data_IF_035963179862
#
_entry.id   IF_035963179862
#
_cell.length_a   1.000
_cell.length_b   1.000
_cell.length_c   1.000
_cell.angle_alpha   90.00
_cell.angle_beta   90.00
_cell.angle_gamma   90.00
#
_symmetry.space_group_name_H-M   'P 1'
#
loop_
_entity.id
_entity.type
_entity.pdbx_description
1 polymer ?
#
# COMPACT_ATOMS: atom_id res chain seq x y z
N UNK A 1 51.19 -33.77 35.59
CA UNK A 1 51.16 -33.30 34.33
C UNK A 1 49.76 -33.82 34.09
N UNK A 2 49.04 -33.21 33.50
CA UNK A 2 47.35 -33.30 33.33
C UNK A 2 47.17 -33.30 31.96
N UNK A 3 46.67 -33.37 31.41
CA UNK A 3 46.23 -32.70 29.78
C UNK A 3 45.34 -33.20 29.78
N UNK A 4 44.59 -31.77 29.74
CA UNK A 4 42.99 -31.31 29.81
C UNK A 4 42.76 -31.38 28.15
N UNK A 5 42.54 -32.58 27.34
CA UNK A 5 42.03 -33.04 25.87
C UNK A 5 40.52 -32.24 26.08
N UNK A 6 40.61 -30.60 25.39
CA UNK A 6 39.55 -30.43 25.08
C UNK A 6 39.27 -30.80 23.84
N UNK A 7 37.42 -31.59 23.93
CA UNK A 7 36.73 -31.68 23.00
C UNK A 7 36.14 -30.74 22.14
N UNK A 8 37.00 -30.34 20.84
CA UNK A 8 36.48 -29.27 20.24
C UNK A 8 35.04 -30.68 19.40
N UNK A 9 34.25 -30.23 19.82
CA UNK A 9 33.01 -30.29 19.06
C UNK A 9 32.79 -29.38 18.15
N UNK A 10 33.63 -29.89 16.87
CA UNK A 10 33.06 -29.45 15.72
C UNK A 10 31.88 -29.42 15.65
N UNK A 11 30.96 -28.07 16.15
CA UNK A 11 29.94 -27.50 15.05
C UNK A 11 29.73 -27.39 13.90
N UNK A 12 29.54 -28.67 13.26
CA UNK A 12 29.46 -28.58 11.78
C UNK A 12 28.57 -27.63 11.13
N UNK A 13 28.74 -26.26 10.83
CA UNK A 13 28.16 -25.00 10.29
C UNK A 13 27.02 -26.07 9.52
N UNK A 14 26.26 -27.17 9.87
CA UNK A 14 24.90 -27.71 8.77
C UNK A 14 23.98 -26.92 8.16
N UNK A 15 24.22 -25.74 7.31
CA UNK A 15 23.29 -24.87 6.71
C UNK A 15 22.16 -25.87 5.87
N UNK A 16 20.99 -25.31 6.96
CA UNK A 16 19.83 -25.52 6.76
C UNK A 16 19.59 -25.80 4.67
N UNK A 17 19.63 -26.55 3.97
CA UNK A 17 19.14 -26.48 2.63
C UNK A 17 17.88 -25.46 2.01
N UNK A 18 18.55 -24.45 0.98
CA UNK A 18 17.26 -23.10 1.26
C UNK A 18 15.89 -23.73 0.59
N UNK A 19 15.94 -24.80 -0.25
CA UNK A 19 14.39 -25.69 -0.61
C UNK A 19 14.00 -25.89 0.81
N UNK A 20 14.45 -26.61 2.26
CA UNK A 20 13.92 -26.52 3.28
C UNK A 20 13.04 -25.48 4.00
N UNK A 21 13.46 -24.65 3.62
CA UNK A 21 13.34 -23.13 4.44
C UNK A 21 12.11 -22.75 3.71
N UNK A 22 11.66 -23.32 2.26
CA UNK A 22 10.53 -23.00 1.58
C UNK A 22 9.48 -24.37 2.00
N UNK A 23 7.77 -23.78 1.94
CA UNK A 23 7.09 -24.82 2.22
C UNK A 23 5.14 -24.38 1.73
N UNK A 24 5.06 -25.57 0.52
CA UNK A 24 4.22 -25.28 0.20
C UNK A 24 2.97 -26.05 0.84
N UNK A 25 2.07 -25.06 1.89
CA UNK A 25 0.62 -25.10 2.35
C UNK A 25 -0.05 -25.90 2.32
N UNK A 26 -0.28 -25.18 0.75
CA UNK A 26 -1.47 -25.91 -0.01
C UNK A 26 -0.97 -25.37 -1.58
N UNK A 27 -0.70 -26.76 -2.51
CA UNK A 27 -0.74 -26.72 -3.87
C UNK A 27 -1.05 -27.61 -4.55
N UNK A 28 -2.24 -27.07 -4.70
CA UNK A 28 -3.25 -28.09 -5.36
C UNK A 28 -3.74 -27.20 -6.91
N UNK A 29 -2.88 -26.82 -7.30
CA UNK A 29 -3.07 -26.10 -8.95
C UNK A 29 -4.02 -24.92 -8.93
N UNK A 30 -4.26 -24.19 -8.15
CA UNK A 30 -5.33 -23.08 -7.71
C UNK A 30 -4.68 -21.97 -8.73
N UNK A 31 -5.97 -21.16 -9.00
CA UNK A 31 -5.45 -20.36 -10.04
C UNK A 31 -5.21 -19.04 -9.21
N UNK A 32 -5.23 -18.89 -7.86
CA UNK A 32 -4.52 -17.63 -7.28
C UNK A 32 -3.31 -18.00 -6.20
N UNK A 33 -2.41 -17.20 -5.74
CA UNK A 33 -1.37 -17.71 -4.82
C UNK A 33 -1.50 -16.82 -3.82
N UNK A 34 -1.08 -17.34 -2.33
CA UNK A 34 -0.30 -16.41 -1.64
C UNK A 34 0.91 -17.03 -1.54
N UNK A 35 1.54 -15.83 -0.75
CA UNK A 35 3.16 -15.75 -0.90
C UNK A 35 3.13 -14.96 0.72
N UNK A 36 3.79 -16.02 1.96
CA UNK A 36 3.92 -15.34 2.89
C UNK A 36 5.97 -15.42 3.05
N UNK A 37 6.36 -14.29 3.53
CA UNK A 37 7.50 -13.63 3.96
C UNK A 37 7.70 -13.31 5.53
N UNK A 38 8.51 -13.90 6.01
CA UNK A 38 8.86 -13.86 7.36
C UNK A 38 9.67 -12.69 7.73
N UNK A 39 9.53 -12.07 8.32
CA UNK A 39 10.51 -11.12 9.35
C UNK A 39 12.06 -11.80 9.56
N UNK A 40 12.84 -10.67 10.20
CA UNK A 40 14.11 -10.86 10.86
C UNK A 40 14.12 -11.76 11.70
N UNK A 41 15.02 -12.52 11.96
CA UNK A 41 15.26 -13.48 13.50
C UNK A 41 14.10 -14.72 13.61
N UNK A 42 13.39 -14.54 12.77
CA UNK A 42 12.14 -15.39 12.48
C UNK A 42 12.35 -17.24 11.51
N UNK A 43 11.40 -17.47 11.75
CA UNK A 43 11.09 -18.85 10.30
C UNK A 43 9.97 -18.58 9.95
N UNK A 44 9.41 -19.64 8.63
CA UNK A 44 8.78 -19.81 7.94
C UNK A 44 7.41 -20.55 9.17
N UNK A 45 7.79 -20.85 9.91
CA UNK A 45 7.22 -22.12 10.99
C UNK A 45 7.01 -20.66 12.15
N UNK A 46 7.51 -20.28 12.53
CA UNK A 46 7.42 -19.30 14.31
C UNK A 46 6.68 -17.87 13.54
N UNK A 47 6.75 -17.31 12.68
CA UNK A 47 6.10 -16.24 12.23
C UNK A 47 4.89 -15.63 11.99
N UNK A 48 3.86 -16.91 11.47
CA UNK A 48 2.13 -16.70 11.41
C UNK A 48 1.68 -17.09 12.58
N UNK A 49 2.03 -17.90 13.66
CA UNK A 49 1.15 -18.22 14.32
C UNK A 49 -0.13 -19.44 14.04
N UNK A 50 -1.66 -18.75 14.34
CA UNK A 50 -2.61 -19.45 13.54
C UNK A 50 -3.30 -18.89 11.90
N UNK A 51 -2.16 -17.91 11.45
CA UNK A 51 -2.68 -17.33 10.40
C UNK A 51 -3.06 -18.41 9.10
N UNK A 52 -2.20 -19.12 8.88
CA UNK A 52 -2.05 -19.89 8.02
C UNK A 52 -3.11 -21.45 8.35
N UNK A 53 -3.18 -21.69 9.12
CA UNK A 53 -4.22 -22.68 9.93
C UNK A 53 -5.65 -22.15 9.50
N UNK A 54 -5.68 -20.72 10.11
CA UNK A 54 -7.20 -19.82 9.96
C UNK A 54 -7.12 -19.86 8.39
N UNK A 55 -6.09 -19.95 7.42
CA UNK A 55 -6.97 -19.32 6.08
C UNK A 55 -6.98 -20.72 5.77
N UNK A 56 -6.20 -21.75 5.75
CA UNK A 56 -6.84 -23.10 5.33
C UNK A 56 -8.21 -23.73 5.64
N UNK A 57 -8.51 -23.04 6.89
CA UNK A 57 -9.92 -23.61 7.07
C UNK A 57 -11.05 -22.95 6.89
N UNK A 58 -10.59 -21.64 5.94
CA UNK A 58 -11.34 -20.74 5.77
C UNK A 58 -11.82 -21.13 3.99
N UNK A 59 -13.47 -21.70 3.93
CA UNK A 59 -13.62 -21.38 2.13
C UNK A 59 -13.53 -20.78 1.68
N UNK A 60 -13.33 -19.18 2.20
CA UNK A 60 -13.11 -17.88 0.93
C UNK A 60 -11.97 -17.78 0.94
N UNK A 61 -10.89 -18.88 0.80
CA UNK A 61 -9.65 -19.00 0.81
C UNK A 61 -9.01 -20.45 -0.54
N UNK A 62 -10.36 -21.16 -0.61
CA UNK A 62 -10.05 -22.90 -1.44
C UNK A 62 -9.67 -22.49 -2.26
N UNK A 63 -9.65 -21.20 -3.24
CA UNK A 63 -8.76 -21.17 -4.27
C UNK A 63 -7.56 -20.33 -4.52
N UNK A 64 -7.20 -20.47 -3.64
CA UNK A 64 -5.66 -19.88 -3.00
C UNK A 64 -4.75 -21.37 -2.95
N UNK A 65 -3.57 -21.44 -4.09
CA UNK A 65 -2.48 -21.92 -3.12
C UNK A 65 -1.67 -21.05 -2.13
N UNK A 66 -0.71 -21.64 -1.36
CA UNK A 66 -0.22 -20.81 -0.02
C UNK A 66 1.51 -21.26 0.11
N UNK A 67 1.87 -20.52 -0.36
CA UNK A 67 3.51 -20.59 -0.05
C UNK A 67 4.51 -19.75 1.26
N UNK A 68 4.71 -21.00 1.72
CA UNK A 68 5.38 -20.00 3.24
C UNK A 68 6.63 -19.99 2.69
N UNK A 69 7.38 -18.68 2.33
CA UNK A 69 8.57 -18.42 2.10
C UNK A 69 9.56 -18.10 3.15
N UNK A 70 10.82 -19.08 2.79
CA UNK A 70 12.00 -18.53 4.22
C UNK A 70 13.22 -18.50 3.40
N UNK A 71 13.73 -18.24 4.42
CA UNK A 71 15.37 -17.51 3.67
C UNK A 71 16.16 -17.59 5.08
N UNK A 72 17.26 -17.75 4.64
CA UNK A 72 18.80 -18.07 5.73
C UNK A 72 18.44 -16.87 6.87
N UNK A 73 18.53 -16.86 7.88
CA UNK A 73 18.72 -15.80 9.11
C UNK A 73 19.75 -16.77 9.69
N UNK A 74 20.52 -16.14 10.19
CA UNK A 74 21.76 -16.54 11.25
C UNK A 74 21.71 -15.22 12.07
N UNK A 75 22.25 -15.30 13.46
CA UNK A 75 21.90 -13.93 14.40
C UNK A 75 23.00 -13.76 14.23
N UNK A 76 24.28 -13.83 13.87
CA UNK A 76 25.50 -13.09 14.07
C UNK A 76 26.44 -13.67 12.31
N UNK A 77 26.95 -12.96 11.67
CA UNK A 77 28.58 -13.60 10.42
C UNK A 77 26.62 -13.89 9.17
N UNK A 78 25.84 -13.51 9.41
CA UNK A 78 24.85 -13.51 8.18
C UNK A 78 25.60 -12.14 7.06
N UNK A 79 25.52 -13.09 6.19
CA UNK A 79 26.34 -12.16 4.81
C UNK A 79 25.76 -11.71 3.79
N UNK A 80 24.22 -12.87 3.75
CA UNK A 80 23.35 -12.24 2.71
C UNK A 80 22.80 -11.30 3.02
N UNK A 81 22.20 -10.14 2.56
CA UNK A 81 21.61 -9.18 2.57
C UNK A 81 20.26 -9.61 1.82
N UNK A 82 19.03 -8.11 2.24
CA UNK A 82 17.73 -8.39 1.79
C UNK A 82 17.93 -8.27 0.16
N UNK A 83 18.77 -7.67 -0.46
CA UNK A 83 18.74 -8.20 -1.94
C UNK A 83 19.14 -9.43 -2.32
N UNK A 84 19.97 -10.02 -1.74
CA UNK A 84 20.60 -11.45 -2.23
C UNK A 84 18.95 -12.57 -1.91
N UNK A 85 17.87 -12.26 -0.74
CA UNK A 85 16.75 -13.30 -0.12
C UNK A 85 16.16 -12.35 -1.50
N UNK A 86 15.82 -11.27 -1.86
CA UNK A 86 15.01 -10.86 -2.61
C UNK A 86 14.65 -11.17 -4.05
N UNK A 87 16.67 -11.31 -4.74
CA UNK A 87 16.66 -12.11 -6.13
C UNK A 87 16.61 -13.92 -5.70
N UNK A 88 17.01 -14.06 -4.73
CA UNK A 88 16.25 -15.21 -4.33
C UNK A 88 14.83 -15.86 -4.69
N UNK A 89 13.84 -14.87 -4.29
CA UNK A 89 12.73 -14.59 -4.47
C UNK A 89 12.17 -14.55 -5.81
N UNK A 90 12.78 -13.79 -6.18
CA UNK A 90 12.58 -13.68 -7.98
C UNK A 90 12.72 -14.72 -8.56
N UNK A 91 13.88 -15.39 -8.28
CA UNK A 91 13.88 -16.46 -8.81
C UNK A 91 12.70 -17.76 -8.84
N UNK A 92 12.54 -17.99 -7.64
CA UNK A 92 11.09 -18.80 -7.47
C UNK A 92 9.85 -18.73 -8.11
N UNK A 93 9.59 -16.92 -8.15
CA UNK A 93 8.78 -16.18 -8.66
C UNK A 93 8.84 -16.47 -10.16
N UNK A 94 9.74 -16.73 -10.58
CA UNK A 94 9.54 -16.61 -11.63
C UNK A 94 9.12 -17.92 -12.62
N UNK A 95 9.46 -19.12 -11.87
CA UNK A 95 9.08 -20.38 -11.85
C UNK A 95 7.35 -20.60 -11.96
N UNK A 96 6.64 -19.82 -10.49
CA UNK A 96 6.03 -20.15 -10.27
C UNK A 96 4.95 -19.44 -10.67
N UNK A 97 5.19 -17.76 -10.76
CA UNK A 97 4.18 -16.78 -11.12
C UNK A 97 3.02 -17.12 -12.34
N UNK A 98 3.92 -17.74 -13.85
CA UNK A 98 3.04 -17.94 -14.95
C UNK A 98 2.00 -18.86 -14.81
N UNK A 99 1.91 -19.72 -13.51
CA UNK A 99 0.66 -20.66 -13.52
C UNK A 99 -0.49 -19.96 -12.50
N UNK A 100 -0.40 -18.51 -12.16
CA UNK A 100 -1.22 -17.88 -11.00
C UNK A 100 -2.11 -16.46 -11.94
N UNK A 101 -2.77 -16.20 -11.74
CA UNK A 101 -3.41 -14.83 -12.30
C UNK A 101 -3.77 -14.10 -11.12
N UNK A 102 -3.43 -14.03 -10.43
CA UNK A 102 -3.73 -13.45 -9.05
C UNK A 102 -2.42 -13.86 -7.66
N UNK A 103 -1.76 -12.94 -7.44
CA UNK A 103 -1.16 -13.43 -6.32
C UNK A 103 -1.09 -12.44 -4.95
N UNK A 104 -1.22 -12.53 -3.64
CA UNK A 104 -1.02 -11.72 -2.59
C UNK A 104 0.21 -12.12 -1.83
N UNK A 105 1.15 -11.21 -2.02
CA UNK A 105 2.29 -11.53 -1.21
C UNK A 105 1.92 -10.30 0.78
N UNK A 106 2.35 -11.34 1.57
CA UNK A 106 2.37 -11.06 2.73
C UNK A 106 3.52 -10.97 2.79
N UNK A 107 3.95 -9.99 3.83
CA UNK A 107 5.45 -9.48 4.47
C UNK A 107 5.31 -9.14 5.27
N UNK A 108 5.83 -9.83 6.45
CA UNK A 108 6.35 -9.34 8.21
C UNK A 108 7.53 -8.38 8.61
N UNK A 109 7.91 -7.38 8.92
CA UNK A 109 9.16 -7.01 8.90
C UNK A 109 9.66 -6.66 7.70
N UNK A 110 11.01 -7.44 8.00
CA UNK A 110 12.07 -7.31 6.85
C UNK A 110 11.42 -8.18 5.22
N UNK A 111 10.33 -9.36 5.96
CA UNK A 111 9.94 -9.87 4.50
C UNK A 111 9.14 -9.32 3.61
N UNK A 112 8.46 -8.48 3.99
CA UNK A 112 7.86 -7.47 3.01
C UNK A 112 9.09 -6.35 2.14
N UNK A 113 10.15 -6.25 2.96
CA UNK A 113 11.41 -5.78 2.16
C UNK A 113 11.97 -6.41 1.11
N UNK A 114 12.08 -7.88 1.12
CA UNK A 114 12.38 -8.88 0.58
C UNK A 114 11.40 -9.16 -0.49
N UNK A 115 10.44 -8.84 -0.30
CA UNK A 115 9.32 -9.27 -1.25
C UNK A 115 9.09 -8.02 -2.68
N UNK A 116 9.65 -6.96 -1.48
CA UNK A 116 9.25 -5.51 -2.47
C UNK A 116 10.80 -5.84 -3.64
N UNK A 117 11.79 -5.79 -3.11
CA UNK A 117 13.12 -6.52 -3.97
C UNK A 117 12.93 -7.10 -4.96
N UNK A 118 11.81 -8.89 -4.67
CA UNK A 118 11.71 -9.62 -5.60
C UNK A 118 10.59 -8.99 -6.86
N UNK A 119 9.56 -8.01 -6.46
CA UNK A 119 9.10 -7.18 -7.19
C UNK A 119 9.34 -6.38 -8.16
N UNK A 120 10.54 -5.49 -7.76
CA UNK A 120 11.26 -4.48 -8.39
C UNK A 120 12.10 -5.31 -9.31
N UNK A 121 12.68 -6.24 -9.08
CA UNK A 121 13.93 -6.88 -10.54
C UNK A 121 13.06 -7.36 -11.29
N UNK A 122 11.77 -8.37 -10.74
CA UNK A 122 10.90 -9.19 -11.62
C UNK A 122 9.90 -7.84 -12.59
N UNK A 123 9.68 -6.81 -12.33
CA UNK A 123 9.60 -5.38 -12.99
C UNK A 123 10.63 -5.20 -14.30
N UNK A 124 11.68 -5.17 -13.48
CA UNK A 124 13.28 -4.78 -14.62
C UNK A 124 13.33 -5.82 -15.52
N UNK A 125 13.62 -7.08 -15.41
CA UNK A 125 13.78 -7.98 -16.03
C UNK A 125 12.75 -9.25 -16.77
N UNK A 126 11.74 -8.89 -16.17
CA UNK A 126 10.71 -10.10 -16.53
C UNK A 126 9.24 -9.28 -16.53
N UNK A 127 9.08 -8.08 -16.70
CA UNK A 127 7.84 -6.95 -17.17
C UNK A 127 6.99 -7.72 -17.16
N UNK A 128 6.81 -8.52 -18.14
CA UNK A 128 5.60 -8.86 -18.89
C UNK A 128 5.24 -9.87 -17.87
N UNK A 129 5.55 -10.83 -17.20
CA UNK A 129 5.15 -12.05 -16.29
C UNK A 129 4.14 -11.57 -14.97
N UNK A 130 4.53 -9.80 -14.47
CA UNK A 130 3.92 -9.09 -13.65
C UNK A 130 2.73 -8.11 -14.07
N UNK A 131 2.94 -7.62 -15.64
CA UNK A 131 2.12 -7.09 -16.33
C UNK A 131 0.52 -7.39 -16.37
N UNK A 132 0.80 -8.49 -16.81
CA UNK A 132 -0.70 -9.12 -16.81
C UNK A 132 -1.61 -10.16 -16.07
N UNK A 133 -0.49 -10.01 -14.36
CA UNK A 133 -1.45 -10.11 -13.15
C UNK A 133 -1.70 -9.50 -12.50
N UNK A 134 -2.59 -10.14 -11.68
CA UNK A 134 -3.67 -9.32 -10.17
C UNK A 134 -2.51 -8.97 -8.84
N UNK A 135 -1.34 -8.84 -9.10
CA UNK A 135 -0.49 -8.67 -7.98
C UNK A 135 -0.70 -7.96 -6.50
N UNK A 136 -0.67 -8.22 -5.80
CA UNK A 136 -0.78 -7.16 -4.49
C UNK A 136 -0.24 -7.61 -3.54
N UNK A 137 0.40 -6.23 -2.28
CA UNK A 137 1.42 -6.45 -1.29
C UNK A 137 0.82 -6.44 -0.09
N UNK A 138 0.52 -6.89 0.84
CA UNK A 138 0.38 -6.87 2.29
C UNK A 138 1.73 -6.79 3.07
N UNK A 139 1.88 -5.45 3.75
CA UNK A 139 2.77 -5.30 4.38
C UNK A 139 2.89 -5.21 6.06
N UNK A 140 3.15 -5.72 6.78
CA UNK A 140 3.00 -5.81 8.47
C UNK A 140 3.91 -5.40 9.04
N UNK A 141 3.90 -4.11 9.70
CA UNK A 141 5.22 -3.88 10.24
C UNK A 141 6.75 -3.72 9.42
N UNK A 142 6.48 -3.44 7.95
CA UNK A 142 7.55 -3.59 7.15
C UNK A 142 8.75 -1.90 7.48
N UNK A 143 9.97 -2.13 7.99
CA UNK A 143 10.44 -0.89 8.48
C UNK A 143 10.87 -0.36 6.89
N UNK A 144 9.93 0.70 5.91
CA UNK A 144 11.03 1.24 4.54
C UNK A 144 11.92 1.92 4.85
N UNK A 145 11.94 2.89 5.90
CA UNK A 145 12.73 3.66 6.48
C UNK A 145 13.91 3.31 7.85
N UNK A 146 13.79 1.95 7.47
CA UNK A 146 14.39 1.12 8.69
C UNK A 146 13.72 1.13 9.67
N UNK A 147 14.51 0.68 10.98
CA UNK A 147 13.58 0.35 12.09
C UNK A 147 14.62 0.85 13.04
N UNK A 148 14.00 1.06 14.51
CA UNK A 148 14.99 0.88 15.64
C UNK A 148 15.27 -0.60 16.11
N UNK A 149 16.26 -1.15 15.65
CA UNK A 149 16.61 -2.53 15.94
C UNK A 149 17.98 -2.05 17.13
N UNK A 150 17.83 -2.31 18.04
CA UNK A 150 18.35 -2.06 19.08
C UNK A 150 19.91 -2.79 19.22
N UNK A 151 21.01 -2.33 18.66
CA UNK A 151 22.26 -2.92 18.38
C UNK A 151 22.39 -4.16 18.14
N UNK A 152 21.96 -5.07 17.51
CA UNK A 152 21.84 -6.38 18.44
C UNK A 152 22.83 -7.54 18.92
N UNK A 153 23.89 -7.02 18.16
CA UNK A 153 24.94 -7.38 18.84
C UNK A 153 26.22 -7.28 18.88
N UNK A 154 26.50 -5.86 18.56
CA UNK A 154 27.54 -5.29 19.11
C UNK A 154 28.69 -5.47 17.61
N UNK A 155 29.78 -5.36 17.63
CA UNK A 155 30.84 -5.03 16.62
C UNK A 155 31.23 -6.35 16.07
N UNK A 156 31.44 -7.38 17.11
CA UNK A 156 31.40 -9.13 17.26
C UNK A 156 31.02 -9.95 16.23
N UNK A 157 29.78 -9.48 15.96
CA UNK A 157 28.31 -9.97 15.63
C UNK A 157 27.67 -9.38 14.47
N UNK A 158 28.15 -9.00 13.29
CA UNK A 158 27.87 -8.57 11.95
C UNK A 158 26.64 -9.17 11.41
N UNK A 159 25.69 -8.58 10.80
CA UNK A 159 24.50 -9.00 10.21
C UNK A 159 24.03 -8.31 9.41
N UNK A 160 24.49 -8.73 7.53
CA UNK A 160 24.08 -7.83 7.01
C UNK A 160 22.48 -7.46 6.49
N UNK A 161 21.91 -7.94 7.35
CA UNK A 161 20.31 -7.92 6.82
C UNK A 161 19.90 -6.65 7.87
N UNK A 162 20.44 -7.06 9.36
CA UNK A 162 20.08 -5.86 10.28
C UNK A 162 21.09 -4.58 9.97
N UNK A 163 21.63 -4.71 9.40
CA UNK A 163 22.76 -3.19 8.90
C UNK A 163 21.78 -2.81 7.74
N UNK A 164 21.02 -3.44 6.84
CA UNK A 164 20.39 -2.92 6.23
C UNK A 164 18.64 -2.54 6.42
N UNK A 165 18.37 -2.86 7.57
CA UNK A 165 17.44 -2.40 8.18
C UNK A 165 17.73 -1.15 9.29
N UNK A 166 18.64 -0.61 9.19
CA UNK A 166 19.02 0.43 9.99
C UNK A 166 18.31 1.18 9.72
N UNK A 167 17.85 2.38 10.34
CA UNK A 167 17.19 3.64 9.97
C UNK A 167 18.31 4.51 8.84
N UNK A 168 17.69 4.95 8.24
CA UNK A 168 18.39 5.53 6.66
C UNK A 168 19.44 4.61 6.19
N UNK A 169 19.80 3.42 6.19
CA UNK A 169 20.24 2.84 5.32
C UNK A 169 20.43 3.00 4.13
N UNK A 170 21.72 2.73 3.16
CA UNK A 170 21.81 3.14 2.09
C UNK A 170 20.96 1.94 1.52
N UNK A 171 20.58 0.51 1.82
CA UNK A 171 19.57 0.09 1.12
C UNK A 171 18.35 0.25 1.09
N UNK A 172 17.94 0.53 2.69
CA UNK A 172 16.52 0.88 2.41
C UNK A 172 16.41 2.65 1.50
N UNK A 173 17.55 3.63 1.64
CA UNK A 173 17.12 4.57 0.80
C UNK A 173 16.65 4.21 -0.70
N UNK A 174 17.80 3.05 -1.01
CA UNK A 174 17.62 2.48 -2.43
C UNK A 174 16.64 2.38 -2.80
N UNK A 175 16.11 1.19 -2.10
CA UNK A 175 14.97 0.44 -2.55
C UNK A 175 13.54 1.53 -2.71
N UNK A 176 13.66 2.08 -1.48
CA UNK A 176 12.59 3.07 -1.54
C UNK A 176 12.34 4.01 -2.87
N UNK A 177 13.92 4.59 -2.81
CA UNK A 177 13.85 5.26 -4.26
C UNK A 177 13.57 4.56 -5.83
N UNK A 178 13.75 3.31 -5.67
CA UNK A 178 13.44 2.50 -6.85
C UNK A 178 12.46 1.85 -6.72
N UNK A 179 11.57 2.05 -5.61
CA UNK A 179 10.07 1.59 -5.54
C UNK A 179 8.92 3.03 -6.09
N UNK A 180 9.64 3.64 -5.84
CA UNK A 180 9.17 4.96 -6.24
C UNK A 180 9.28 5.37 -7.73
N UNK A 181 10.05 5.03 -8.66
CA UNK A 181 10.59 5.54 -9.85
C UNK A 181 9.93 3.99 -10.50
N UNK A 182 9.69 3.19 -10.48
CA UNK A 182 9.76 1.96 -10.87
C UNK A 182 8.34 0.74 -10.58
N UNK A 183 8.07 0.73 -8.62
CA UNK A 183 7.12 0.33 -8.49
C UNK A 183 5.62 0.33 -9.14
N UNK A 184 5.05 -0.96 -9.45
CA UNK A 184 3.79 -1.05 -10.10
C UNK A 184 2.93 -1.71 -9.63
N UNK A 185 2.81 -2.50 -8.65
CA UNK A 185 2.49 -3.32 -7.79
C UNK A 185 2.03 -2.52 -6.33
N UNK A 186 0.58 -2.37 -6.21
CA UNK A 186 -0.04 -1.59 -4.72
C UNK A 186 0.60 -2.21 -3.66
N UNK A 187 0.80 -1.61 -3.10
CA UNK A 187 1.41 -2.26 -1.42
C UNK A 187 0.30 -1.74 -0.43
N UNK A 188 0.08 -2.45 0.42
CA UNK A 188 -1.29 -2.07 1.37
C UNK A 188 0.06 -2.52 2.88
N UNK A 189 0.48 -0.68 3.16
CA UNK A 189 1.15 -1.32 4.31
C UNK A 189 0.42 -1.15 5.51
N UNK A 190 0.45 -1.86 6.98
CA UNK A 190 -0.21 -1.98 8.62
C UNK A 190 0.70 -2.03 9.35
N UNK A 191 0.57 -1.01 10.27
CA UNK A 191 1.48 -0.82 11.37
C UNK A 191 0.67 -1.61 12.52
N UNK A 192 1.45 -2.07 13.74
CA UNK A 192 0.94 -2.15 15.13
C UNK A 192 0.77 -1.50 15.85
N UNK A 193 -0.25 -0.35 15.45
CA UNK A 193 -0.87 0.79 16.57
C UNK A 193 0.37 1.61 16.89
N UNK A 194 -0.24 1.43 18.55
CA UNK A 194 0.78 1.93 19.63
C UNK A 194 1.13 0.96 20.31
N UNK A 195 1.55 -0.22 19.89
CA UNK A 195 2.37 -1.54 20.31
C UNK A 195 3.58 -1.87 19.72
N UNK A 196 4.03 -1.35 18.15
CA UNK A 196 4.90 -1.55 18.03
C UNK A 196 5.90 -0.95 18.03
N UNK A 197 6.92 -1.16 18.73
CA UNK A 197 8.27 -0.44 19.21
C UNK A 197 9.60 -0.58 18.13
N UNK A 198 9.71 -1.38 17.37
CA UNK A 198 10.63 -1.70 16.19
C UNK A 198 10.25 -0.82 15.52
N UNK A 199 9.15 -0.62 14.74
CA UNK A 199 9.39 -0.16 13.80
C UNK A 199 7.83 1.28 14.01
N UNK A 200 8.49 2.10 13.69
CA UNK A 200 7.35 3.58 14.05
C UNK A 200 6.26 3.28 12.87
N UNK A 201 5.41 4.02 12.96
CA UNK A 201 4.62 4.88 11.86
C UNK A 201 5.20 5.08 10.68
N UNK A 202 6.19 6.26 10.96
CA UNK A 202 6.17 7.17 9.86
C UNK A 202 7.71 5.66 9.03
N UNK A 203 7.86 4.78 9.45
CA UNK A 203 8.74 3.87 8.93
C UNK A 203 7.46 3.26 8.04
N UNK A 204 6.56 2.16 9.07
CA UNK A 204 6.24 1.27 8.38
C UNK A 204 4.80 2.01 7.27
N UNK A 205 4.48 3.21 7.23
CA UNK A 205 3.96 4.14 6.06
C UNK A 205 4.70 4.39 5.11
N UNK A 206 6.00 3.98 5.26
CA UNK A 206 6.71 5.29 4.59
C UNK A 206 6.10 5.32 2.79
N UNK A 207 6.00 4.08 2.43
CA UNK A 207 5.65 3.35 0.82
C UNK A 207 4.02 4.08 0.34
N UNK A 208 3.12 4.15 0.85
CA UNK A 208 2.44 4.54 0.96
C UNK A 208 1.08 5.34 1.88
N UNK A 209 1.60 6.18 2.53
CA UNK A 209 1.00 6.96 3.62
C UNK A 209 -0.52 7.10 4.21
N UNK A 210 -1.01 7.45 2.50
CA UNK A 210 -2.75 7.85 2.83
C UNK A 210 -3.07 6.76 2.65
N UNK A 211 -3.22 5.58 2.42
CA UNK A 211 -3.45 4.65 2.68
C UNK A 211 -3.34 3.42 3.98
N UNK A 212 -1.99 4.00 4.39
CA UNK A 212 -1.53 3.10 5.19
C UNK A 212 -2.46 3.02 6.97
N UNK A 213 -3.13 1.80 7.73
CA UNK A 213 -3.92 1.47 8.26
C UNK A 213 -3.20 1.03 9.40
N UNK A 214 -3.44 1.09 10.84
CA UNK A 214 -3.17 0.63 11.96
C UNK A 214 -3.93 -0.70 12.27
N UNK A 215 -3.30 -2.14 12.50
CA UNK A 215 -4.28 -3.03 12.92
C UNK A 215 -3.68 -3.35 14.62
N UNK A 216 -4.00 -4.26 14.97
CA UNK A 216 -4.05 -4.92 16.08
C UNK A 216 -2.68 -5.63 16.43
N UNK A 217 -2.07 -5.78 17.77
CA UNK A 217 -0.41 -6.18 17.52
C UNK A 217 0.35 -5.39 18.05
N UNK A 218 1.36 -5.47 18.54
CA UNK A 218 3.10 -5.28 18.60
C UNK A 218 3.90 -5.61 17.45
N UNK A 219 4.97 -5.70 17.42
CA UNK A 219 5.71 -5.81 15.83
C UNK A 219 5.70 -7.16 15.65
N UNK A 220 6.00 -8.23 16.34
CA UNK A 220 5.57 -9.53 16.21
C UNK A 220 3.91 -10.18 16.05
N UNK A 221 3.24 -9.43 16.86
CA UNK A 221 2.37 -10.51 16.95
C UNK A 221 1.10 -10.02 15.68
N UNK A 222 1.62 -8.61 15.27
CA UNK A 222 0.64 -8.20 14.21
C UNK A 222 0.83 -9.15 12.79
N UNK A 223 1.79 -10.10 12.86
CA UNK A 223 1.77 -12.02 11.88
C UNK A 223 0.82 -12.41 12.16
N UNK A 224 0.11 -12.74 13.72
CA UNK A 224 -0.22 -13.88 13.95
C UNK A 224 -1.85 -13.86 14.61
N UNK A 225 -2.46 -13.71 14.16
CA UNK A 225 -4.24 -13.56 14.63
C UNK A 225 -4.21 -14.56 14.80
N UNK A 226 -5.32 -14.20 15.76
CA UNK A 226 -5.73 -15.34 17.06
C UNK A 226 -6.86 -16.03 16.59
N UNK A 227 -7.48 -15.40 15.92
CA UNK A 227 -8.84 -15.93 14.99
C UNK A 227 -9.14 -15.00 13.80
N UNK A 228 -10.09 -14.98 13.47
CA UNK A 228 -10.70 -14.38 11.98
C UNK A 228 -10.90 -13.29 12.10
N UNK A 229 -11.73 -12.78 13.78
CA UNK A 229 -11.74 -11.46 14.11
C UNK A 229 -11.07 -10.72 13.74
N UNK A 230 -9.39 -10.97 14.18
CA UNK A 230 -8.30 -10.22 14.40
C UNK A 230 -8.35 -9.31 13.29
N UNK A 231 -8.10 -8.05 13.33
CA UNK A 231 -8.08 -7.06 12.55
C UNK A 231 -6.68 -7.23 11.06
N UNK A 232 -5.71 -7.84 11.32
CA UNK A 232 -4.97 -8.66 10.57
C UNK A 232 -5.57 -9.43 9.08
N UNK A 233 -6.56 -10.56 9.82
CA UNK A 233 -7.34 -11.45 9.43
C UNK A 233 -7.98 -10.72 8.16
N UNK A 234 -9.20 -10.10 8.82
CA UNK A 234 -9.76 -9.51 7.84
C UNK A 234 -9.39 -8.51 6.68
N UNK A 235 -8.55 -7.84 6.91
CA UNK A 235 -7.40 -6.77 5.80
C UNK A 235 -7.06 -7.55 4.82
N UNK A 236 -6.87 -9.04 5.08
CA UNK A 236 -6.10 -10.18 3.98
C UNK A 236 -7.16 -10.49 3.38
N UNK A 237 -8.98 -10.35 4.03
CA UNK A 237 -10.11 -10.85 3.61
C UNK A 237 -10.63 -9.64 2.41
N UNK A 238 -10.36 -8.36 3.01
CA UNK A 238 -10.60 -7.68 2.20
C UNK A 238 -9.81 -7.13 0.44
N UNK A 239 -8.75 -7.52 0.97
CA UNK A 239 -8.14 -7.35 -0.02
C UNK A 239 -7.90 -8.68 -1.45
N UNK A 240 -7.97 -9.90 -0.98
CA UNK A 240 -8.66 -11.69 -1.46
C UNK A 240 -10.07 -10.62 -2.14
N UNK A 241 -11.26 -9.80 -2.02
CA UNK A 241 -12.19 -9.48 -2.56
C UNK A 241 -12.07 -8.22 -3.50
N UNK A 242 -10.98 -7.49 -3.17
CA UNK A 242 -10.64 -6.74 -4.48
C UNK A 242 -9.98 -7.24 -5.36
N UNK A 243 -9.31 -7.92 -5.43
CA UNK A 243 -9.06 -9.30 -6.16
C UNK A 243 -10.50 -10.09 -7.19
N UNK A 244 -11.59 -10.19 -6.28
CA UNK A 244 -12.26 -11.45 -6.99
C UNK A 244 -13.00 -11.20 -8.27
N UNK A 245 -12.81 -9.60 -8.27
CA UNK A 245 -13.53 -9.12 -9.54
C UNK A 245 -12.81 -9.02 -10.84
N UNK A 246 -13.56 -10.00 -11.44
CA UNK A 246 -13.33 -10.01 -13.10
C UNK A 246 -13.87 -8.43 -13.52
N UNK A 247 -12.45 -8.19 -14.22
CA UNK A 247 -12.03 -6.95 -15.24
C UNK A 247 -13.42 -6.97 -16.15
N UNK A 248 -14.50 -6.60 -15.93
CA UNK A 248 -15.05 -5.74 -17.04
C UNK A 248 -14.19 -5.17 -18.16
N UNK A 249 -14.80 -5.52 -19.58
CA UNK A 249 -13.32 -4.57 -20.70
C UNK A 249 -13.27 -3.66 -20.43
N UNK A 250 -12.43 -2.97 -20.95
CA UNK A 250 -12.12 -1.04 -21.01
C UNK A 250 -13.41 -0.12 -21.64
N UNK A 251 -14.47 -0.55 -21.57
CA UNK A 251 -15.34 0.10 -22.07
C UNK A 251 -16.23 0.95 -20.77
N UNK A 252 -16.20 2.03 -20.38
CA UNK A 252 -16.90 2.65 -19.16
C UNK A 252 -16.28 2.78 -17.78
N UNK A 253 -15.32 2.66 -17.60
CA UNK A 253 -14.75 3.14 -16.48
C UNK A 253 -13.31 4.67 -16.67
N UNK A 254 -14.43 5.59 -16.63
CA UNK A 254 -14.01 6.96 -16.52
C UNK A 254 -13.16 7.17 -15.00
N UNK A 255 -11.64 7.34 -15.54
CA UNK A 255 -11.11 7.73 -14.47
C UNK A 255 -10.55 8.78 -14.85
N UNK A 256 -10.96 9.49 -13.70
CA UNK A 256 -10.70 11.20 -13.48
C UNK A 256 -9.37 11.76 -13.18
N UNK A 257 -8.24 11.26 -13.09
CA UNK A 257 -6.86 11.62 -12.73
C UNK A 257 -6.07 11.36 -14.49
N UNK A 258 -7.07 11.54 -15.50
CA UNK A 258 -6.11 12.15 -16.65
C UNK A 258 -6.68 14.07 -16.55
N UNK A 259 -6.16 14.51 -16.86
CA UNK A 259 -6.70 15.69 -16.70
C UNK A 259 -7.30 16.17 -18.31
N UNK A 260 -6.47 16.07 -19.34
CA UNK A 260 -6.53 16.00 -20.99
C UNK A 260 -8.03 15.53 -20.83
N UNK A 261 -8.44 14.24 -20.86
CA UNK A 261 -9.99 14.02 -20.67
C UNK A 261 -10.97 14.73 -20.03
N UNK A 262 -10.93 15.66 -19.08
CA UNK A 262 -11.64 16.23 -17.90
C UNK A 262 -12.12 17.38 -18.43
N UNK A 263 -11.01 17.74 -19.00
CA UNK A 263 -11.52 19.78 -19.84
C UNK A 263 -12.21 19.46 -20.76
N UNK A 264 -11.79 18.54 -21.57
CA UNK A 264 -12.34 18.50 -22.93
C UNK A 264 -14.20 17.86 -22.59
N UNK A 265 -14.49 16.64 -21.73
CA UNK A 265 -15.41 16.63 -21.27
C UNK A 265 -16.34 17.56 -20.37
N UNK A 266 -15.69 18.92 -19.62
CA UNK A 266 -16.49 19.70 -19.01
C UNK A 266 -16.55 20.66 -20.30
N UNK A 267 -15.70 21.26 -21.55
CA UNK A 267 -16.07 21.62 -22.61
C UNK A 267 -15.35 23.06 -21.60
N UNK A 268 -15.84 24.38 -23.14
CA UNK A 268 -15.95 25.82 -22.41
C UNK A 268 -17.01 26.49 -21.60
N UNK A 269 -16.44 27.07 -20.74
CA UNK A 269 -17.55 27.83 -19.81
C UNK A 269 -18.09 28.83 -20.66
N UNK A 270 -19.46 28.91 -20.81
CA UNK A 270 -19.91 30.59 -21.30
C UNK A 270 -20.59 31.37 -20.13
N UNK A 271 -20.36 31.09 -18.92
CA UNK A 271 -20.18 31.92 -17.98
C UNK A 271 -19.33 32.66 -17.58
N UNK A 272 -18.04 32.48 -17.75
CA UNK A 272 -16.78 33.09 -17.13
C UNK A 272 -15.80 33.18 -18.20
N UNK A 273 -15.08 34.69 -17.81
CA UNK A 273 -13.90 34.88 -18.43
C UNK A 273 -13.02 34.46 -19.25
N UNK A 274 -12.65 33.55 -18.35
CA UNK A 274 -11.15 32.71 -18.13
C UNK A 274 -11.24 30.93 -19.17
N UNK A 275 -10.76 30.41 -19.99
CA UNK A 275 -10.88 29.47 -20.28
C UNK A 275 -10.96 28.27 -19.20
N UNK A 276 -11.93 27.34 -19.31
CA UNK A 276 -12.10 26.06 -18.48
C UNK A 276 -10.85 25.11 -18.43
N UNK A 277 -10.44 24.91 -19.34
CA UNK A 277 -8.70 24.38 -18.93
C UNK A 277 -8.10 25.13 -17.84
N UNK A 278 -8.08 26.44 -17.47
CA UNK A 278 -7.29 27.23 -16.58
C UNK A 278 -8.02 26.92 -15.19
N UNK A 279 -8.92 26.90 -15.08
CA UNK A 279 -10.02 26.94 -13.50
C UNK A 279 -10.46 25.42 -13.24
N UNK A 280 -10.72 24.17 -14.07
CA UNK A 280 -11.32 23.15 -13.99
C UNK A 280 -10.38 22.61 -13.26
N UNK A 281 -9.18 22.26 -13.52
CA UNK A 281 -7.94 21.07 -12.32
C UNK A 281 -8.02 21.50 -11.22
N UNK A 282 -8.06 23.16 -11.34
CA UNK A 282 -7.72 23.73 -9.89
C UNK A 282 -9.39 23.07 -8.78
N UNK A 283 -10.32 23.77 -9.34
CA UNK A 283 -11.48 23.40 -8.91
C UNK A 283 -12.22 22.02 -8.39
N UNK A 284 -11.27 20.96 -9.35
CA UNK A 284 -11.26 19.73 -9.17
C UNK A 284 -9.95 19.06 -7.91
N UNK A 285 -9.39 19.79 -8.00
CA UNK A 285 -8.79 19.61 -6.93
C UNK A 285 -8.67 19.65 -5.18
N UNK A 286 -9.29 21.10 -5.20
CA UNK A 286 -10.19 21.82 -3.97
C UNK A 286 -11.43 20.93 -3.61
N UNK A 287 -12.43 20.08 -4.90
CA UNK A 287 -12.94 19.49 -4.27
C UNK A 287 -12.82 18.14 -3.97
N UNK A 288 -11.78 17.60 -4.27
CA UNK A 288 -11.17 16.24 -3.93
C UNK A 288 -10.43 16.61 -2.43
N UNK A 289 -10.11 17.39 -2.22
CA UNK A 289 -9.41 17.77 -0.74
C UNK A 289 -10.55 18.12 0.50
N UNK A 290 -11.57 18.45 0.23
CA UNK A 290 -13.11 18.77 0.77
C UNK A 290 -13.82 17.31 1.00
N UNK A 291 -13.45 16.28 0.27
CA UNK A 291 -14.17 15.00 0.45
C UNK A 291 -12.86 14.51 1.67
N UNK A 292 -11.85 14.90 1.69
CA UNK A 292 -11.19 14.25 2.99
C UNK A 292 -10.76 14.70 4.39
N UNK A 293 -11.49 15.92 3.89
CA UNK A 293 -10.93 16.96 5.40
C UNK A 293 -12.00 17.25 6.23
N UNK A 294 -13.52 17.30 5.62
CA UNK A 294 -14.20 17.64 6.26
C UNK A 294 -15.61 16.85 6.04
N UNK A 295 -16.43 16.10 7.30
CA UNK A 295 -17.41 15.92 7.14
C UNK A 295 -18.89 16.95 6.86
N UNK A 296 -18.82 17.70 6.38
CA UNK A 296 -19.46 18.43 6.02
C UNK A 296 -19.39 19.17 4.29
N UNK A 297 -20.24 18.68 3.54
CA UNK A 297 -19.76 19.33 1.98
C UNK A 297 -21.13 20.30 1.67
N UNK A 298 -20.33 21.68 1.57
CA UNK A 298 -21.91 22.15 0.70
C UNK A 298 -20.32 23.93 0.35
N UNK A 299 -21.36 24.55 -0.57
CA UNK A 299 -20.90 25.06 -1.13
C UNK A 299 -19.74 26.33 -0.44
N UNK A 300 -20.29 26.68 0.76
CA UNK A 300 -19.82 27.55 1.76
C UNK A 300 -18.13 26.95 2.32
N UNK A 301 -18.28 26.06 2.28
CA UNK A 301 -17.44 24.90 2.85
C UNK A 301 -16.28 24.63 1.74
N UNK A 302 -16.44 24.76 1.00
CA UNK A 302 -15.71 24.70 -0.33
C UNK A 302 -15.18 26.13 -1.04
N UNK A 303 -15.72 27.25 -0.55
CA UNK A 303 -15.25 28.66 -0.70
C UNK A 303 -14.52 28.80 0.35
N UNK A 304 -14.63 28.60 1.97
CA UNK A 304 -13.76 28.42 3.25
C UNK A 304 -12.40 27.56 3.04
N UNK A 305 -12.73 26.61 2.28
CA UNK A 305 -10.98 25.82 2.12
C UNK A 305 -10.28 26.51 1.59
N UNK A 306 -10.72 27.65 0.33
CA UNK A 306 -9.57 28.44 -0.43
C UNK A 306 -9.36 29.63 -0.03
N UNK A 307 -9.99 29.96 1.41
CA UNK A 307 -9.26 31.13 1.85
C UNK A 307 -7.97 31.10 2.48
N UNK A 308 -8.15 29.89 3.09
CA UNK A 308 -6.84 29.08 3.79
C UNK A 308 -5.72 28.76 2.57
N UNK A 309 -5.70 28.83 1.70
CA UNK A 309 -5.11 28.95 0.96
C UNK A 309 -4.47 30.02 -0.14
N UNK A 310 -4.05 30.93 0.93
CA UNK A 310 -3.68 32.65 0.42
C UNK A 310 -2.40 32.35 -1.07
N UNK A 311 -3.59 32.36 -2.37
CA UNK A 311 -2.63 32.56 -3.58
C UNK A 311 -3.79 33.60 -4.61
N UNK A 312 -3.06 34.32 -4.32
CA UNK A 312 -3.00 35.62 -5.92
C UNK A 312 -4.79 36.23 -6.31
N UNK A 313 -5.18 37.46 -5.70
CA UNK A 313 -6.25 38.21 -6.88
C UNK A 313 -7.29 37.77 -6.73
N UNK A 314 -8.53 39.20 -6.68
CA UNK A 314 -9.26 39.03 -6.83
C UNK A 314 -9.69 38.70 -8.49
N UNK A 315 -10.09 37.32 -8.39
CA UNK A 315 -10.36 36.70 -9.35
C UNK A 315 -12.36 36.94 -9.55
N UNK A 316 -12.81 37.73 -10.83
CA UNK A 316 -14.02 38.08 -10.63
C UNK A 316 -15.03 36.96 -11.03
N UNK A 317 -15.01 35.85 -11.07
CA UNK A 317 -15.31 34.74 -11.75
C UNK A 317 -15.82 33.07 -10.66
N UNK A 318 -15.00 33.29 -9.44
CA UNK A 318 -14.66 32.67 -8.90
C UNK A 318 -16.25 31.63 -8.43
N UNK A 319 -17.50 32.67 -8.43
CA UNK A 319 -18.34 31.71 -8.04
C UNK A 319 -18.84 30.31 -9.21
N UNK A 320 -18.79 31.26 -10.17
CA UNK A 320 -19.68 30.99 -11.62
C UNK A 320 -17.99 29.61 -12.03
N UNK A 321 -17.12 29.54 -11.98
CA UNK A 321 -16.33 28.82 -12.17
C UNK A 321 -16.33 27.80 -10.87
N UNK A 322 -16.51 27.60 -9.85
CA UNK A 322 -16.84 26.67 -8.65
C UNK A 322 -18.09 25.95 -9.24
N UNK A 323 -19.22 26.74 -9.70
CA UNK A 323 -20.10 26.03 -9.82
C UNK A 323 -20.48 25.30 -11.18
N UNK A 324 -19.40 26.08 -12.47
CA UNK A 324 -19.51 25.27 -13.90
C UNK A 324 -18.74 23.90 -13.72
N UNK A 325 -17.71 24.16 -12.41
CA UNK A 325 -16.93 22.67 -11.99
C UNK A 325 -17.52 21.95 -11.53
N UNK A 326 -18.88 21.95 -10.53
CA UNK A 326 -19.51 21.28 -9.83
C UNK A 326 -20.45 20.80 -10.54
N UNK A 327 -21.02 21.53 -11.63
CA UNK A 327 -21.89 21.31 -12.55
C UNK A 327 -21.72 19.74 -13.35
N UNK A 328 -20.26 20.10 -13.69
CA UNK A 328 -19.62 19.48 -15.18
C UNK A 328 -19.30 18.15 -14.19
N UNK A 329 -19.34 17.82 -12.73
CA UNK A 329 -18.59 17.03 -11.81
C UNK A 329 -20.29 16.35 -12.03
N UNK A 330 -21.32 16.81 -11.55
CA UNK A 330 -22.46 16.21 -11.54
C UNK A 330 -23.21 15.58 -12.56
N UNK A 331 -23.02 16.09 -13.81
CA UNK A 331 -23.33 15.84 -15.13
C UNK A 331 -22.46 14.26 -15.85
N UNK A 332 -21.31 14.07 -15.29
CA UNK A 332 -20.64 12.73 -15.30
C UNK A 332 -20.70 12.20 -14.11
N UNK A 333 -21.62 12.38 -13.48
CA UNK A 333 -22.26 11.31 -12.15
C UNK A 333 -20.99 11.35 -11.20
N UNK A 334 -19.92 11.85 -10.96
CA UNK A 334 -19.26 12.30 -9.66
C UNK A 334 -19.32 12.66 -8.28
N UNK A 335 -20.82 14.10 -8.62
CA UNK A 335 -20.94 14.15 -7.27
C UNK A 335 -22.31 14.39 -7.10
N UNK A 336 -23.93 14.90 -6.84
CA UNK A 336 -24.93 15.53 -6.58
C UNK A 336 -25.03 16.83 -6.32
N UNK A 337 -25.44 17.55 -6.40
CA UNK A 337 -25.89 19.08 -5.45
C UNK A 337 -27.69 18.71 -5.47
N UNK A 338 -27.41 18.82 -3.79
CA UNK A 338 -29.25 19.32 -3.60
C UNK A 338 -28.75 20.42 -2.84
N UNK A 339 -30.17 21.67 -3.00
CA UNK A 339 -30.61 22.19 -2.07
C UNK A 339 -30.60 21.92 -0.81
N UNK A 340 -30.49 22.83 -0.11
CA UNK A 340 -30.45 22.67 1.74
C UNK A 340 -31.49 23.23 2.08
N UNK A 341 -32.40 22.46 3.30
CA UNK A 341 -33.85 22.60 3.31
C UNK A 341 -33.54 23.61 5.43
N UNK A 342 -33.41 24.54 5.88
CA UNK A 342 -34.14 25.84 5.11
C UNK A 342 -32.85 26.41 4.40
N UNK A 343 -33.39 26.98 2.86
CA UNK A 343 -32.84 27.91 2.03
C UNK A 343 -31.54 28.71 3.05
N UNK A 344 -30.24 28.43 2.61
CA UNK A 344 -28.98 29.51 2.85
C UNK A 344 -28.32 30.42 1.64
N UNK A 345 -28.65 31.39 1.84
CA UNK A 345 -28.06 32.32 0.97
C UNK A 345 -26.73 32.48 1.08
N UNK A 346 -25.87 32.63 0.11
CA UNK A 346 -24.44 32.98 0.26
C UNK A 346 -23.92 34.43 -0.60
N UNK A 347 -23.86 35.24 -0.46
CA UNK A 347 -23.29 36.90 -0.68
C UNK A 347 -21.62 36.50 -1.61
N UNK A 348 -21.88 37.28 -2.91
CA UNK A 348 -21.27 36.81 -4.12
C UNK A 348 -20.41 37.59 -4.18
N UNK A 349 -19.15 37.71 -4.57
CA UNK A 349 -18.51 38.91 -4.71
C UNK A 349 -19.46 39.86 -5.93
N UNK A 350 -19.51 41.10 -5.58
CA UNK A 350 -20.19 41.68 -6.30
C UNK A 350 -21.74 41.92 -5.90
N UNK A 351 -22.17 41.40 -4.64
CA UNK A 351 -23.77 41.74 -4.40
C UNK A 351 -24.40 41.19 -5.03
N UNK A 352 -24.09 39.24 -5.27
CA UNK A 352 -25.09 38.77 -6.06
C UNK A 352 -25.66 37.44 -4.87
N UNK A 353 -26.45 37.02 -4.85
CA UNK A 353 -27.09 35.65 -3.51
C UNK A 353 -27.11 34.86 -4.28
N UNK A 354 -26.25 33.63 -4.01
CA UNK A 354 -26.49 32.32 -4.33
C UNK A 354 -26.94 32.14 -3.64
N UNK A 355 -27.72 30.83 -3.75
CA UNK A 355 -28.00 29.70 -2.70
C UNK A 355 -27.11 28.96 -2.29
N UNK A 356 -26.84 27.93 -1.27
CA UNK A 356 -25.83 27.30 -1.20
C UNK A 356 -26.43 25.82 -1.02
N UNK A 357 -25.60 25.29 -1.93
CA UNK A 357 -26.19 23.68 -2.17
C UNK A 357 -24.98 22.84 -1.33
N UNK A 358 -26.18 21.55 -0.92
CA UNK A 358 -25.12 20.66 -0.43
C UNK A 358 -24.46 19.77 -1.59
N UNK A 359 -23.56 19.28 -1.16
CA UNK A 359 -22.32 18.32 -2.44
C UNK A 359 -22.31 16.99 -1.93
N UNK A 360 -22.71 16.58 -2.67
CA UNK A 360 -23.22 14.59 -2.58
C UNK A 360 -21.98 13.90 -2.99
N UNK A 361 -21.38 13.62 -2.84
CA UNK A 361 -20.20 12.50 -3.69
C UNK A 361 -20.90 11.29 -3.96
N UNK A 362 -21.13 10.93 -4.93
CA UNK A 362 -22.11 9.68 -5.60
C UNK A 362 -20.77 8.43 -5.81
N UNK A 363 -20.52 7.19 -4.31
CA UNK A 363 -19.91 6.51 -4.57
C UNK A 363 -18.19 6.48 -4.45
N UNK A 364 -17.46 5.80 -3.82
CA UNK A 364 -16.22 6.29 -3.37
C UNK A 364 -15.15 5.61 -4.72
N UNK A 365 -15.13 6.83 -5.74
CA UNK A 365 -14.05 6.23 -7.10
C UNK A 365 -12.79 6.53 -6.02
N UNK A 366 -12.33 5.37 -5.88
CA UNK A 366 -10.79 5.32 -5.26
C UNK A 366 -9.58 6.51 -6.13
N UNK A 367 -9.22 7.66 -4.73
CA UNK A 367 -8.52 8.07 -5.13
C UNK A 367 -7.15 7.12 -5.46
N UNK A 368 -6.51 7.14 -7.03
CA UNK A 368 -4.71 6.78 -7.52
C UNK A 368 -4.35 8.38 -6.93
N UNK A 369 -3.25 8.36 -5.90
CA UNK A 369 -2.66 9.33 -6.07
C UNK A 369 -1.87 9.07 -7.00
N UNK A 370 -1.75 10.34 -7.45
CA UNK A 370 -0.27 10.68 -8.62
C UNK A 370 0.92 10.19 -9.00
#
# INVERSE_FOLDING_TARGET
>A
MAIVILALWTIGCASVPSEQLRAWERHEGKANLLVFAHGFNSSRAEAWGRFIPLIKADKGFDEYDILSYGYPQQVCFQTNDIRDVGAHLKSELTVELPNYDTAIFVGHSMGGLVVLHALLELGGSNAELISNKRLRVMSLGTPYYGATLASIFGPYCPNSQAEAMKVLSKESARLMQDWRQRGKIPVFPFYGGLEDKVVSQASACGIAPDICESVDGDHETIAKPLDREHLTYRKLQVMKEKAGTKTVPPSEQRILNVWEPLVNTCGPSLTTTRPSAIFVPRWVSLVNKLRVIRNIHDLQNLMGVRDHLREEGMIPDLLEEAYFTLSCLERIGYLKMEKIDPPRMMEAVGGRRVENQKIIFLKPLTIVPE
#
